data_IF_303473367637
#
_entry.id   IF_303473367637
#
_cell.length_a   1.000
_cell.length_b   1.000
_cell.length_c   1.000
_cell.angle_alpha   90.00
_cell.angle_beta   90.00
_cell.angle_gamma   90.00
#
_symmetry.space_group_name_H-M   'P 1'
#
loop_
_entity.id
_entity.type
_entity.pdbx_description
1 polymer ?
#
# COMPACT_ATOMS: atom_id res chain seq x y z
N UNK A 1 -2.09 15.59 -16.16
CA UNK A 1 -1.60 15.45 -14.99
C UNK A 1 -1.74 14.40 -14.07
N UNK A 2 -1.23 13.56 -13.70
CA UNK A 2 -1.73 12.47 -12.59
C UNK A 2 -1.31 13.40 -11.45
N UNK A 3 -2.29 12.94 -10.60
CA UNK A 3 -2.46 13.33 -8.97
C UNK A 3 -1.51 12.98 -7.83
N UNK A 4 -1.45 11.48 -8.42
CA UNK A 4 -0.35 10.74 -7.50
C UNK A 4 0.96 10.09 -8.53
N UNK A 5 1.67 9.51 -8.31
CA UNK A 5 2.64 9.35 -8.82
C UNK A 5 3.81 7.92 -7.62
N UNK A 6 3.23 6.66 -8.19
CA UNK A 6 4.02 5.41 -7.13
C UNK A 6 5.40 5.68 -7.51
N UNK A 7 6.04 5.97 -6.64
CA UNK A 7 8.04 5.54 -6.88
C UNK A 7 7.79 4.10 -7.67
N UNK A 8 9.22 3.32 -7.97
CA UNK A 8 8.85 2.25 -8.41
C UNK A 8 9.77 1.54 -7.31
N UNK A 9 10.07 1.78 -6.23
CA UNK A 9 10.07 1.11 -4.54
C UNK A 9 8.55 0.75 -4.07
N UNK A 10 8.05 1.95 -4.04
CA UNK A 10 6.59 1.77 -3.53
C UNK A 10 5.72 1.10 -4.06
N UNK A 11 5.86 0.87 -5.75
CA UNK A 11 4.89 0.26 -6.67
C UNK A 11 4.94 -1.30 -6.36
N UNK A 12 6.87 -1.31 -6.47
CA UNK A 12 6.91 -2.86 -6.09
C UNK A 12 6.55 -3.58 -4.70
N UNK A 13 6.69 -2.66 -3.91
CA UNK A 13 5.76 -3.19 -2.25
C UNK A 13 4.76 -4.01 -2.37
N UNK A 14 3.94 -2.86 -3.43
CA UNK A 14 2.50 -3.31 -2.94
C UNK A 14 2.36 -4.56 -4.06
N UNK A 15 2.88 -4.47 -4.97
CA UNK A 15 2.45 -5.66 -5.84
C UNK A 15 2.58 -6.98 -5.29
N UNK A 16 4.20 -6.92 -4.86
CA UNK A 16 4.75 -7.89 -4.09
C UNK A 16 4.07 -8.39 -2.72
N UNK A 17 3.18 -7.67 -1.82
CA UNK A 17 2.78 -8.14 -0.90
C UNK A 17 1.27 -8.54 -1.62
N UNK A 18 0.60 -7.89 -2.63
CA UNK A 18 -0.41 -8.45 -3.56
C UNK A 18 -0.07 -9.67 -3.98
N UNK A 19 1.01 -9.78 -4.58
CA UNK A 19 1.21 -11.22 -5.35
C UNK A 19 1.55 -12.22 -4.22
N UNK A 20 2.28 -11.71 -3.19
CA UNK A 20 2.42 -13.47 -2.53
C UNK A 20 1.41 -13.97 -1.68
N UNK A 21 -0.23 -13.12 -1.47
CA UNK A 21 -1.38 -13.34 -0.99
C UNK A 21 -2.13 -13.63 -1.87
N UNK A 22 -2.34 -14.52 -3.08
CA UNK A 22 -3.15 -14.04 -4.30
C UNK A 22 -4.37 -14.45 -4.26
N UNK A 23 -4.86 -15.15 -3.12
CA UNK A 23 -6.16 -15.70 -2.93
C UNK A 23 -6.48 -15.19 -1.15
N UNK A 24 -5.81 -13.96 -0.71
CA UNK A 24 -6.14 -12.99 0.18
C UNK A 24 -6.58 -11.94 0.56
N UNK A 25 -7.58 -11.27 0.93
CA UNK A 25 -7.27 -9.67 1.50
C UNK A 25 -6.27 -9.15 2.21
N UNK A 26 -5.94 -7.96 1.06
CA UNK A 26 -4.73 -7.45 1.78
C UNK A 26 -4.52 -6.01 1.81
N UNK A 27 -3.84 -5.39 2.57
CA UNK A 27 -3.91 -3.85 3.35
C UNK A 27 -2.54 -3.72 3.69
N UNK A 28 -2.08 -1.98 2.68
CA UNK A 28 -1.26 -1.79 3.32
C UNK A 28 -1.37 -0.28 3.44
N UNK A 29 -0.49 0.80 3.70
CA UNK A 29 -0.20 2.27 3.89
C UNK A 29 0.57 2.46 2.44
N UNK A 30 0.13 3.58 2.38
CA UNK A 30 0.93 4.64 1.17
C UNK A 30 1.40 5.87 1.62
N UNK A 31 3.14 6.07 1.76
CA UNK A 31 3.78 7.03 2.53
C UNK A 31 4.50 7.83 1.40
N UNK A 32 4.27 9.23 1.73
CA UNK A 32 5.14 10.38 0.91
C UNK A 32 6.13 10.50 1.62
N UNK A 33 6.98 11.61 1.31
CA UNK A 33 8.10 12.71 1.95
C UNK A 33 7.10 13.97 2.66
N UNK A 34 7.00 14.32 4.01
CA UNK A 34 6.35 15.27 5.06
C UNK A 34 6.56 16.71 3.67
N UNK A 35 7.51 16.69 2.73
CA UNK A 35 7.69 17.98 2.05
C UNK A 35 7.12 18.44 0.75
N UNK A 36 6.30 16.79 0.50
CA UNK A 36 5.70 16.49 -0.74
C UNK A 36 4.42 17.61 -1.41
N UNK A 37 4.10 18.16 -2.19
CA UNK A 37 2.99 19.60 -2.40
C UNK A 37 1.92 18.90 -2.39
N UNK A 38 0.41 19.66 -2.42
CA UNK A 38 -0.36 18.91 -2.30
C UNK A 38 -1.40 18.81 -3.83
N UNK A 39 -0.43 19.69 -4.88
CA UNK A 39 -0.92 19.28 -6.65
C UNK A 39 -0.79 18.24 -6.77
N UNK A 40 0.95 17.60 -6.48
CA UNK A 40 1.20 15.87 -7.27
C UNK A 40 1.96 15.24 -5.79
N UNK A 41 1.19 13.66 -5.55
CA UNK A 41 1.64 13.57 -4.71
C UNK A 41 2.74 12.54 -4.71
N UNK A 42 3.85 12.22 -4.58
CA UNK A 42 4.38 11.44 -4.98
C UNK A 42 4.91 10.28 -3.86
N UNK A 43 4.58 9.01 -3.83
CA UNK A 43 4.28 8.36 -2.87
C UNK A 43 5.65 7.38 -2.96
N UNK A 44 6.48 7.55 -1.88
CA UNK A 44 7.74 7.75 -1.95
C UNK A 44 8.20 5.90 -1.41
N UNK A 45 6.87 5.04 -0.88
CA UNK A 45 7.21 4.26 0.00
C UNK A 45 5.51 3.33 0.21
N UNK A 46 5.80 2.31 0.20
CA UNK A 46 4.82 1.31 0.81
C UNK A 46 4.95 0.61 1.86
N UNK A 47 4.02 0.79 2.86
CA UNK A 47 3.95 -0.07 3.70
C UNK A 47 2.93 -1.53 4.00
N UNK A 48 3.80 -2.68 3.79
CA UNK A 48 2.51 -3.71 3.90
C UNK A 48 2.01 -3.65 5.66
N UNK A 49 0.51 -3.95 5.76
CA UNK A 49 -0.01 -3.97 7.09
C UNK A 49 -0.43 -5.58 7.19
N UNK A 50 -1.40 -6.01 6.67
CA UNK A 50 -2.29 -6.96 7.01
C UNK A 50 -2.72 -8.00 6.01
N UNK A 51 -2.91 -9.21 6.17
CA UNK A 51 -2.66 -10.18 4.76
C UNK A 51 -3.82 -11.51 5.24
N UNK A 52 -4.11 -11.83 6.48
CA UNK A 52 -4.58 -13.06 7.44
C UNK A 52 -5.94 -12.47 7.39
N UNK A 53 -5.79 -11.16 8.45
CA UNK A 53 -7.48 -10.70 9.18
C UNK A 53 -7.72 -9.41 8.83
N UNK A 54 -7.57 -9.07 7.38
CA UNK A 54 -7.69 -7.70 7.31
C UNK A 54 -9.39 -6.67 7.82
N UNK A 55 -10.37 -8.11 8.17
CA UNK A 55 -11.49 -7.29 8.82
C UNK A 55 -11.61 -7.50 10.53
N UNK A 56 -10.13 -7.64 11.24
CA UNK A 56 -10.22 -8.07 12.35
C UNK A 56 -9.45 -6.36 13.17
N UNK A 57 -10.38 -5.44 13.41
CA UNK A 57 -10.13 -3.87 14.21
C UNK A 57 -8.71 -3.96 15.11
N UNK A 58 -9.07 -4.97 15.97
CA UNK A 58 -7.41 -4.95 16.66
C UNK A 58 -5.98 -5.05 16.90
N UNK A 59 -5.56 -5.47 16.06
CA UNK A 59 -4.47 -6.04 15.17
C UNK A 59 -4.11 -4.75 13.91
N UNK A 60 -5.28 -4.27 13.32
CA UNK A 60 -5.26 -2.84 12.29
C UNK A 60 -5.08 -1.65 12.78
N UNK A 61 -5.83 -1.72 14.38
CA UNK A 61 -6.02 -0.38 14.94
C UNK A 61 -4.27 0.05 15.31
N UNK A 62 -3.51 -1.64 16.16
CA UNK A 62 -2.08 -1.32 16.25
C UNK A 62 -1.69 -1.08 15.57
N UNK A 63 -1.28 -1.21 14.25
CA UNK A 63 -0.67 -1.55 13.20
C UNK A 63 -0.52 -0.42 12.65
N UNK A 64 -1.37 0.61 11.95
CA UNK A 64 -1.86 1.81 11.95
C UNK A 64 -1.04 2.85 13.12
N UNK A 65 -1.32 2.95 14.42
CA UNK A 65 -0.88 3.36 15.52
C UNK A 65 0.57 3.56 15.41
N UNK A 66 0.95 1.99 15.52
CA UNK A 66 2.71 1.82 15.27
C UNK A 66 3.19 2.65 13.93
N UNK A 67 2.52 2.34 12.80
CA UNK A 67 3.17 2.89 12.04
C UNK A 67 3.18 4.64 11.77
N UNK A 68 1.39 5.29 12.26
CA UNK A 68 1.57 6.60 12.29
C UNK A 68 3.07 7.01 13.35
N UNK A 69 3.43 6.38 14.43
CA UNK A 69 4.53 6.70 15.14
C UNK A 69 5.49 6.77 14.58
N UNK A 70 6.02 5.73 13.68
CA UNK A 70 7.04 5.15 12.97
C UNK A 70 7.56 6.46 12.02
N UNK A 71 6.13 7.31 11.16
CA UNK A 71 6.69 7.79 10.19
C UNK A 71 6.81 9.37 10.46
N UNK A 72 6.40 9.67 11.87
CA UNK A 72 6.43 10.81 12.69
C UNK A 72 7.71 11.29 12.93
N UNK A 73 8.94 10.29 12.62
CA UNK A 73 10.26 9.95 12.84
C UNK A 73 11.20 9.93 12.02
N UNK A 74 10.38 9.44 11.02
CA UNK A 74 11.54 8.98 10.19
C UNK A 74 11.44 10.63 8.74
N UNK A 75 10.10 11.44 9.25
CA UNK A 75 9.83 12.52 8.30
C UNK A 75 9.16 12.27 7.01
N UNK A 76 8.32 11.03 7.22
CA UNK A 76 7.10 10.67 6.19
C UNK A 76 6.07 11.07 6.75
N UNK A 77 5.16 10.70 5.85
CA UNK A 77 3.77 11.29 6.02
C UNK A 77 2.54 10.39 5.62
N UNK A 78 1.69 9.42 6.12
CA UNK A 78 0.77 8.73 5.42
C UNK A 78 -0.17 9.41 4.47
N UNK A 79 -0.57 9.20 3.27
CA UNK A 79 -0.80 9.76 2.30
C UNK A 79 -2.21 9.02 1.67
N UNK A 80 -2.56 7.22 2.33
CA UNK A 80 -2.82 6.56 1.60
C UNK A 80 -3.14 5.54 1.80
N UNK A 81 -3.45 4.44 1.54
CA UNK A 81 -3.92 3.34 2.20
C UNK A 81 -3.95 2.55 -0.14
N UNK A 82 -3.16 0.97 0.46
CA UNK A 82 -3.89 0.25 -0.43
C UNK A 82 -4.51 -1.47 -0.26
N UNK A 83 -5.34 -1.69 -1.25
CA UNK A 83 -6.12 -2.62 -0.85
C UNK A 83 -6.16 -3.57 -2.04
N UNK A 84 -6.18 -4.83 -1.25
CA UNK A 84 -6.71 -6.08 -2.50
C UNK A 84 -7.85 -6.59 -1.97
N UNK A 85 -9.14 -7.37 -2.77
CA UNK A 85 -10.37 -7.78 -2.15
C UNK A 85 -10.07 -8.71 -2.22
N UNK A 86 -10.32 -10.27 -1.49
CA UNK A 86 -10.82 -11.60 -1.69
C UNK A 86 -11.23 -11.95 -2.73
N UNK A 87 -12.43 -11.49 -2.81
CA UNK A 87 -13.65 -12.12 -3.60
C UNK A 87 -14.58 -11.10 -4.71
N UNK A 88 -14.41 -9.88 -4.42
CA UNK A 88 -15.03 -8.82 -5.18
C UNK A 88 -14.32 -7.77 -6.12
N UNK A 89 -14.04 -7.92 -7.40
CA UNK A 89 -13.76 -6.69 -8.37
C UNK A 89 -12.65 -5.87 -7.90
N UNK A 90 -11.99 -4.89 -8.76
CA UNK A 90 -11.27 -3.86 -8.57
C UNK A 90 -11.93 -2.33 -7.60
N UNK A 91 -13.09 -2.69 -7.33
CA UNK A 91 -13.85 -1.69 -6.66
C UNK A 91 -13.75 -1.69 -4.94
N UNK A 92 -13.93 0.13 -4.37
CA UNK A 92 -13.71 -0.24 -2.97
C UNK A 92 -14.62 -0.65 -2.32
N UNK A 93 -14.36 -1.41 -1.02
CA UNK A 93 -14.65 -2.28 -0.39
C UNK A 93 -15.18 -1.40 0.55
N UNK A 94 -16.81 -1.67 1.21
CA UNK A 94 -17.17 -0.29 1.94
C UNK A 94 -16.26 -0.86 3.74
N UNK A 95 -15.57 -1.87 3.99
CA UNK A 95 -14.73 -2.19 5.40
C UNK A 95 -13.56 -1.24 4.75
N UNK A 96 -13.00 -1.14 3.72
CA UNK A 96 -11.57 -0.12 3.35
C UNK A 96 -11.85 1.67 3.48
N UNK A 97 -12.79 1.47 2.95
CA UNK A 97 -13.85 3.22 2.95
C UNK A 97 -13.56 3.38 4.56
N UNK A 98 -14.12 3.04 5.15
CA UNK A 98 -14.54 3.11 6.63
C UNK A 98 -12.83 3.04 7.42
N UNK A 99 -12.09 2.18 6.88
CA UNK A 99 -10.48 2.56 7.52
C UNK A 99 -10.06 3.50 7.05
N UNK A 100 -10.38 4.22 5.40
CA UNK A 100 -9.58 5.57 5.43
C UNK A 100 -10.03 6.16 5.97
N UNK A 101 -11.34 6.50 5.98
CA UNK A 101 -11.85 8.04 6.79
C UNK A 101 -11.46 7.64 8.41
N UNK A 102 -11.35 6.83 8.93
CA UNK A 102 -10.88 7.25 10.36
C UNK A 102 -9.10 6.80 10.20
N UNK A 103 -8.74 6.55 9.28
CA UNK A 103 -6.79 6.91 8.81
C UNK A 103 -6.82 8.41 8.68
N UNK A 104 -7.41 9.30 7.87
CA UNK A 104 -7.84 10.43 7.22
C UNK A 104 -7.58 11.50 8.85
N UNK A 105 -8.99 10.91 9.19
CA UNK A 105 -9.26 11.58 10.60
C UNK A 105 -8.25 11.56 11.88
N UNK A 106 -7.73 10.40 11.87
CA UNK A 106 -6.26 10.13 12.82
C UNK A 106 -4.78 10.96 12.66
N UNK A 107 -4.81 11.09 10.86
CA UNK A 107 -3.67 11.98 10.02
C UNK A 107 -4.03 13.26 9.89
N UNK A 108 -5.65 13.85 10.85
CA UNK A 108 -6.05 15.26 10.18
C UNK A 108 -5.74 15.55 8.47
N UNK A 109 -5.80 14.76 7.88
CA UNK A 109 -6.26 14.98 6.64
C UNK A 109 -7.93 15.06 6.05
N UNK A 110 -7.56 16.33 5.16
CA UNK A 110 -9.38 16.18 4.90
C UNK A 110 -10.24 15.22 3.81
N UNK A 111 -8.68 14.27 3.07
CA UNK A 111 -8.87 13.12 2.39
C UNK A 111 -7.58 12.23 2.33
N UNK A 112 -7.83 10.89 1.60
CA UNK A 112 -6.70 9.82 1.60
C UNK A 112 -6.86 9.36 0.27
N UNK A 113 -5.89 9.05 -0.47
CA UNK A 113 -5.57 7.54 -1.38
C UNK A 113 -5.95 6.59 -1.33
N UNK A 114 -7.14 5.98 -1.55
CA UNK A 114 -7.41 4.70 -1.73
C UNK A 114 -6.82 4.15 -2.84
N UNK A 115 -6.11 3.08 -2.82
CA UNK A 115 -5.00 1.86 -3.56
C UNK A 115 -6.32 0.44 -4.00
N UNK A 116 -6.85 0.22 -5.01
CA UNK A 116 -7.61 -0.97 -5.02
C UNK A 116 -6.72 -1.43 -6.11
N UNK A 117 -6.52 -3.30 -6.01
CA UNK A 117 -6.23 -3.91 -6.87
C UNK A 117 -7.06 -5.07 -6.42
N UNK A 118 -6.59 -6.06 -7.95
CA UNK A 118 -7.16 -7.14 -7.84
C UNK A 118 -5.66 -8.20 -7.58
N UNK A 119 -5.98 -8.83 -6.27
CA UNK A 119 -5.65 -10.17 -5.73
C UNK A 119 -5.31 -11.40 -6.77
N UNK A 120 -3.77 -11.45 -7.81
CA UNK A 120 -3.34 -12.53 -8.53
C UNK A 120 -2.46 -12.82 -8.00
N UNK A 121 -1.82 -14.17 -8.80
CA UNK A 121 -0.51 -14.29 -8.48
C UNK A 121 0.37 -13.56 -9.47
N UNK A 122 0.28 -12.95 -10.25
CA UNK A 122 0.87 -11.76 -11.05
C UNK A 122 -0.12 -10.74 -11.31
N UNK A 123 0.04 -10.01 -10.13
CA UNK A 123 -0.90 -8.53 -9.90
C UNK A 123 0.12 -7.75 -10.92
N UNK A 124 -0.85 -6.44 -11.76
CA UNK A 124 0.03 -5.50 -12.62
C UNK A 124 -0.87 -3.96 -12.24
N UNK A 125 -0.44 -3.10 -12.58
CA UNK A 125 -0.91 -1.91 -12.92
C UNK A 125 -2.32 -1.42 -13.25
N UNK A 126 -2.20 -2.35 -14.25
CA UNK A 126 -3.52 -2.76 -15.51
C UNK A 126 -5.04 -2.15 -14.77
N UNK A 127 -4.43 -2.97 -13.21
CA UNK A 127 -6.24 -3.06 -12.62
C UNK A 127 -6.21 -2.63 -11.11
N UNK A 128 -4.89 -1.41 -10.73
CA UNK A 128 -4.79 0.07 -10.07
C UNK A 128 -5.56 0.62 -10.31
N UNK A 129 -7.22 0.41 -9.41
CA UNK A 129 -7.84 1.67 -9.21
C UNK A 129 -7.94 2.80 -8.17
N UNK A 130 -7.78 3.97 -8.43
CA UNK A 130 -7.75 5.20 -7.21
C UNK A 130 -8.83 5.42 -7.11
N UNK A 131 -9.08 5.68 -5.75
CA UNK A 131 -10.31 6.49 -4.92
C UNK A 131 -9.40 7.78 -4.33
N UNK A 132 -10.54 8.46 -4.03
CA UNK A 132 -10.25 9.81 -3.24
C UNK A 132 -11.18 9.53 -2.13
N UNK A 133 -11.22 9.52 -0.90
CA UNK A 133 -11.85 8.96 0.54
C UNK A 133 -12.12 10.81 1.15
N UNK A 134 -13.14 11.03 1.24
CA UNK A 134 -12.88 12.50 2.39
C UNK A 134 -13.48 12.12 3.96
N UNK A 135 -13.14 12.77 4.64
CA UNK A 135 -13.05 12.91 5.78
C UNK A 135 -14.94 13.47 5.82
N UNK A 136 -15.16 14.44 4.82
CA UNK A 136 -16.63 14.45 4.96
C UNK A 136 -17.62 13.39 4.40
N UNK A 137 -18.91 14.10 4.97
CA UNK A 137 -19.95 13.06 4.30
C UNK A 137 -20.46 13.14 3.04
N UNK A 138 -19.19 13.62 1.82
CA UNK A 138 -19.12 13.51 0.50
C UNK A 138 -18.74 11.92 -0.20
N UNK A 139 -18.66 11.06 0.92
CA UNK A 139 -18.22 10.02 0.72
C UNK A 139 -16.91 9.63 -0.13
N UNK A 140 -16.84 8.56 -1.01
CA UNK A 140 -15.33 8.05 -1.86
C UNK A 140 -15.61 8.69 -3.26
N UNK A 141 -14.81 8.88 -4.25
CA UNK A 141 -14.99 9.37 -5.11
C UNK A 141 -13.47 8.86 -5.98
N UNK A 142 -14.40 8.21 -7.01
CA UNK A 142 -13.49 6.81 -8.25
C UNK A 142 -12.46 8.16 -8.56
N UNK A 143 -11.27 7.93 -8.99
CA UNK A 143 -10.35 9.02 -9.92
C UNK A 143 -10.01 8.53 -10.83
N UNK A 144 -10.18 9.35 -12.07
CA UNK A 144 -10.06 9.14 -13.74
C UNK A 144 -8.73 7.83 -13.91
N UNK A 145 -8.79 7.23 -14.93
CA UNK A 145 -7.90 6.89 -16.00
C UNK A 145 -6.42 7.48 -15.79
N UNK A 146 -5.40 7.02 -15.22
CA UNK A 146 -4.15 7.68 -15.08
C UNK A 146 -4.13 8.57 -13.91
N UNK A 147 -5.15 8.71 -12.73
CA UNK A 147 -4.86 8.97 -11.87
C UNK A 147 -3.55 8.92 -10.70
N UNK A 148 -3.30 7.78 -11.30
CA UNK A 148 -1.95 6.77 -10.42
C UNK A 148 -1.50 6.84 -11.36
N UNK A 149 0.42 7.53 -11.23
CA UNK A 149 1.18 6.49 -12.27
C UNK A 149 2.31 5.73 -11.55
N UNK A 150 1.96 4.62 -12.53
CA UNK A 150 2.91 3.64 -11.62
C UNK A 150 4.29 2.97 -12.09
N UNK A 151 5.02 4.36 -13.06
CA UNK A 151 6.35 4.63 -13.47
C UNK A 151 6.27 3.06 -14.35
N UNK A 152 7.44 2.57 -13.74
CA UNK A 152 7.99 1.50 -14.54
C UNK A 152 7.99 -0.06 -14.36
N UNK A 153 6.59 -0.07 -14.80
CA UNK A 153 5.80 -1.35 -14.21
C UNK A 153 6.32 -2.59 -15.00
N UNK A 154 6.55 -2.36 -16.25
CA UNK A 154 7.56 -3.96 -16.97
C UNK A 154 8.54 -4.37 -16.25
N UNK A 155 9.54 -3.42 -15.36
CA UNK A 155 10.42 -4.15 -14.29
C UNK A 155 10.03 -4.42 -13.48
N UNK A 156 9.19 -4.15 -12.44
CA UNK A 156 8.64 -4.39 -11.19
C UNK A 156 7.73 -5.68 -11.33
N UNK A 157 7.23 -5.67 -12.57
CA UNK A 157 6.22 -7.19 -12.40
C UNK A 157 7.53 -8.29 -13.39
N UNK A 158 8.36 -7.90 -13.83
CA UNK A 158 9.50 -8.93 -14.04
C UNK A 158 10.51 -9.39 -12.86
N UNK A 159 10.60 -8.64 -11.49
CA UNK A 159 11.40 -8.78 -10.72
C UNK A 159 10.02 -9.41 -9.94
N UNK A 160 9.26 -9.17 -9.56
CA UNK A 160 8.14 -9.81 -8.71
C UNK A 160 8.26 -11.56 -9.26
N UNK A 161 7.94 -11.79 -10.57
CA UNK A 161 7.95 -12.93 -11.53
C UNK A 161 9.45 -13.68 -10.87
N UNK A 162 10.52 -12.90 -11.04
CA UNK A 162 12.16 -13.42 -10.63
C UNK A 162 11.88 -14.27 -9.00
N UNK A 163 11.34 -13.31 -8.03
CA UNK A 163 11.04 -13.27 -6.75
C UNK A 163 10.10 -14.68 -6.31
N UNK A 164 8.91 -14.57 -6.53
CA UNK A 164 7.99 -15.78 -6.85
C UNK A 164 9.01 -17.02 -6.92
N UNK A 165 9.95 -17.13 -8.06
CA UNK A 165 9.93 -18.48 -8.45
C UNK A 165 11.50 -18.47 -7.29
N UNK A 166 12.18 -17.17 -6.68
CA UNK A 166 13.52 -17.26 -5.59
C UNK A 166 12.87 -17.44 -3.84
N UNK A 167 13.14 -18.36 -3.26
CA UNK A 167 13.08 -18.73 -2.08
C UNK A 167 13.10 -17.70 -0.57
N UNK A 168 13.47 -16.33 -0.60
CA UNK A 168 13.63 -15.67 0.46
C UNK A 168 13.55 -14.19 0.69
N UNK A 169 13.87 -13.02 -0.75
CA UNK A 169 14.43 -11.91 -0.89
C UNK A 169 12.64 -11.21 -1.07
N UNK A 170 12.13 -11.83 -1.56
CA UNK A 170 10.86 -11.95 -1.68
C UNK A 170 9.61 -11.45 -0.39
N UNK A 171 10.16 -12.28 0.62
CA UNK A 171 9.35 -12.16 1.85
C UNK A 171 9.89 -10.78 2.55
N UNK A 172 11.19 -11.43 2.59
CA UNK A 172 11.81 -9.64 3.35
C UNK A 172 11.10 -8.48 2.98
N UNK A 173 11.34 -8.06 1.10
CA UNK A 173 10.82 -6.90 0.79
C UNK A 173 9.31 -6.54 1.01
N UNK A 174 8.27 -7.41 1.42
CA UNK A 174 7.05 -7.21 1.69
C UNK A 174 6.67 -7.79 2.32
N UNK A 175 7.43 -7.91 3.57
CA UNK A 175 7.00 -8.91 5.09
C UNK A 175 6.23 -7.59 5.84
N UNK A 176 4.72 -8.05 6.64
CA UNK A 176 4.25 -7.43 7.00
C UNK A 176 3.84 -7.47 8.43
N UNK A 177 2.79 -7.10 9.17
CA UNK A 177 2.50 -6.82 10.62
C UNK A 177 2.35 -8.04 10.96
N UNK A 178 1.27 -9.29 9.71
CA UNK A 178 1.10 -10.67 10.37
C UNK A 178 2.07 -11.45 10.29
N UNK A 179 3.58 -11.59 9.51
CA UNK A 179 4.47 -11.36 9.59
C UNK A 179 5.36 -11.28 10.55
N UNK A 180 5.36 -10.27 11.05
CA UNK A 180 6.03 -9.72 12.31
C UNK A 180 5.30 -10.54 13.34
N UNK A 181 3.93 -10.53 13.75
CA UNK A 181 3.67 -11.19 14.91
C UNK A 181 3.83 -12.72 15.01
N UNK A 182 4.29 -13.14 13.87
CA UNK A 182 4.61 -14.79 13.59
C UNK A 182 6.09 -14.61 13.94
N UNK A 183 7.00 -13.59 13.63
CA UNK A 183 8.51 -13.63 14.13
C UNK A 183 8.77 -12.05 14.32
N UNK A 184 9.02 -11.99 15.73
CA UNK A 184 8.97 -10.81 15.61
C UNK A 184 10.84 -10.28 15.44
N UNK A 185 11.40 -10.87 14.80
CA UNK A 185 12.91 -10.93 14.16
C UNK A 185 12.70 -9.65 12.51
N UNK A 186 11.42 -10.15 12.40
CA UNK A 186 10.81 -9.53 11.17
C UNK A 186 11.07 -8.08 11.33
N UNK A 187 11.30 -7.10 10.60
CA UNK A 187 11.27 -5.69 10.63
C UNK A 187 9.93 -4.60 9.68
N UNK A 188 8.87 -5.05 9.71
CA UNK A 188 7.64 -5.03 9.27
C UNK A 188 8.38 -3.31 8.82
N UNK A 189 8.32 -2.33 9.22
CA UNK A 189 8.85 -0.68 9.22
C UNK A 189 10.29 -0.47 8.91
N UNK A 190 11.25 -1.41 7.96
CA UNK A 190 12.60 -1.45 7.04
C UNK A 190 12.05 -0.92 5.91
N UNK A 191 13.07 -0.08 5.50
CA UNK A 191 12.79 0.24 4.10
C UNK A 191 12.85 -0.96 3.39
N UNK A 192 12.47 -1.13 1.61
CA UNK A 192 13.25 -2.43 1.12
C UNK A 192 14.30 -2.17 1.08
N UNK A 193 15.00 -2.99 0.78
CA UNK A 193 16.73 -3.51 0.70
C UNK A 193 17.12 -2.68 -0.46
N UNK A 194 18.35 -2.19 -0.03
CA UNK A 194 19.20 -1.54 -1.13
C UNK A 194 19.61 -2.04 -2.27
N UNK A 195 19.78 -3.25 -1.94
CA UNK A 195 19.86 -4.49 -3.51
C UNK A 195 18.83 -4.60 -4.37
N UNK A 196 17.67 -4.88 -3.48
CA UNK A 196 16.27 -4.89 -4.74
C UNK A 196 16.09 -3.14 -4.87
N UNK A 197 16.25 -2.15 -4.42
CA UNK A 197 15.34 -1.11 -5.00
C UNK A 197 17.13 -0.33 -6.00
N UNK A 198 17.93 -0.88 -5.90
CA UNK A 198 19.05 -0.78 -7.14
C UNK A 198 18.69 -1.39 -8.18
N UNK A 199 17.97 -2.30 -8.38
CA UNK A 199 16.74 -3.23 -9.41
C UNK A 199 15.96 -2.77 -10.01
N UNK A 200 15.06 -1.79 -9.45
CA UNK A 200 14.23 -0.95 -10.39
C UNK A 200 14.29 -0.22 -10.74
#
# INVERSE_FOLDING_TARGET
>A
MASYVLSPAAHFTLLAHVGLHPTSAVLGLLLASSSTSNESVEVTRALPLVHHWTALTPQLDVSIALAIQHVKKTGLKIVGLYAANEATGDELSPMVERIAKALASSTQQADVLVAVLKPRALPSSAHLTGYRVSTSNSGSKQLGLNAIDTGAETRTVSILRRLQAGTQDAKIAASDWDDHLEDTSIDWLAPLPAEVTAGL
#
